data_IF_377971185034
#
_entry.id   IF_377971185034
#
_cell.length_a   1.000
_cell.length_b   1.000
_cell.length_c   1.000
_cell.angle_alpha   90.00
_cell.angle_beta   90.00
_cell.angle_gamma   90.00
#
_symmetry.space_group_name_H-M   'P 1'
#
loop_
_entity.id
_entity.type
_entity.pdbx_description
1 polymer ?
#
# COMPACT_ATOMS: atom_id res chain seq x y z
N UNK A 1 29.89 -51.56 24.72
CA UNK A 1 30.18 -51.77 23.29
C UNK A 1 29.22 -50.66 22.47
N UNK A 2 29.89 -49.82 21.39
CA UNK A 2 31.21 -49.31 21.17
C UNK A 2 31.06 -48.15 20.00
N UNK A 3 31.67 -47.42 20.91
CA UNK A 3 31.84 -46.00 20.34
C UNK A 3 32.49 -46.11 18.34
N UNK A 4 32.17 -45.56 17.61
CA UNK A 4 33.15 -45.38 16.09
C UNK A 4 33.29 -44.38 16.43
N UNK A 5 34.55 -44.38 16.40
CA UNK A 5 36.11 -43.44 16.16
C UNK A 5 35.64 -42.74 14.54
N UNK A 6 35.71 -41.74 15.21
CA UNK A 6 35.65 -40.84 13.85
C UNK A 6 36.93 -40.94 12.69
N UNK A 7 36.85 -40.35 11.68
CA UNK A 7 38.33 -39.52 10.78
C UNK A 7 37.85 -37.95 10.89
N UNK A 8 39.11 -37.49 11.27
CA UNK A 8 39.77 -36.27 11.41
C UNK A 8 38.60 -35.37 10.39
N UNK A 9 37.59 -34.59 10.77
CA UNK A 9 37.06 -33.80 10.20
C UNK A 9 37.39 -32.19 11.10
N UNK A 10 38.30 -31.10 10.45
CA UNK A 10 38.09 -29.88 11.54
C UNK A 10 36.42 -30.09 11.60
N UNK A 11 35.40 -30.62 12.77
CA UNK A 11 34.06 -30.33 12.84
C UNK A 11 33.88 -29.22 13.63
N UNK A 12 33.68 -27.91 13.04
CA UNK A 12 32.87 -26.89 13.63
C UNK A 12 31.38 -27.78 13.28
N UNK A 13 30.78 -28.57 14.57
CA UNK A 13 29.55 -28.74 14.48
C UNK A 13 28.61 -27.21 14.49
N UNK A 14 28.03 -27.30 12.82
CA UNK A 14 26.80 -25.80 12.98
C UNK A 14 26.35 -25.61 14.51
N UNK A 15 26.64 -24.55 14.62
CA UNK A 15 25.55 -23.95 16.20
C UNK A 15 24.39 -24.16 15.70
N UNK A 16 23.62 -25.08 16.54
CA UNK A 16 21.96 -25.25 16.86
C UNK A 16 21.31 -24.72 15.74
N UNK A 17 20.35 -24.67 15.74
CA UNK A 17 19.38 -23.68 14.13
C UNK A 17 19.07 -22.76 15.55
N UNK A 18 18.92 -21.41 15.24
CA UNK A 18 18.08 -20.83 16.10
C UNK A 18 16.31 -20.97 16.37
N UNK A 19 15.92 -20.88 17.64
CA UNK A 19 14.60 -20.99 17.54
C UNK A 19 13.51 -20.42 16.80
N UNK A 20 12.74 -21.05 15.90
CA UNK A 20 11.49 -20.97 14.99
C UNK A 20 10.50 -21.31 15.69
N UNK A 21 9.74 -20.45 16.34
CA UNK A 21 7.95 -20.94 16.70
C UNK A 21 7.15 -19.90 15.48
N UNK A 22 7.44 -19.43 15.30
CA UNK A 22 6.84 -18.63 14.03
C UNK A 22 7.54 -18.64 13.12
N UNK A 23 7.30 -17.80 12.05
CA UNK A 23 7.39 -17.68 10.64
C UNK A 23 9.18 -17.19 10.48
N UNK A 24 9.54 -16.75 11.84
CA UNK A 24 10.94 -15.93 11.49
C UNK A 24 12.04 -16.72 12.81
N UNK A 25 13.15 -16.86 12.33
CA UNK A 25 14.25 -17.10 13.27
C UNK A 25 14.59 -16.01 14.68
N UNK A 26 14.66 -16.39 15.56
CA UNK A 26 14.80 -15.36 16.55
C UNK A 26 16.20 -14.93 17.16
N UNK A 27 16.84 -14.49 15.65
CA UNK A 27 17.75 -13.58 15.67
C UNK A 27 17.55 -12.75 14.69
N UNK A 28 18.55 -12.04 14.53
CA UNK A 28 18.68 -10.32 13.36
C UNK A 28 18.66 -11.42 12.02
N UNK A 29 17.62 -10.52 11.41
CA UNK A 29 17.13 -11.42 10.16
C UNK A 29 18.13 -11.20 8.85
N UNK A 30 18.14 -12.03 7.46
CA UNK A 30 19.03 -11.71 6.25
C UNK A 30 17.30 -11.13 5.15
N UNK A 31 17.64 -10.70 4.33
CA UNK A 31 16.73 -9.94 3.26
C UNK A 31 15.75 -11.38 2.81
N UNK A 32 16.61 -12.04 2.74
CA UNK A 32 16.01 -13.37 2.09
C UNK A 32 14.63 -14.22 2.77
N UNK A 33 15.38 -13.95 4.41
CA UNK A 33 14.74 -14.49 5.56
C UNK A 33 13.29 -13.71 5.76
N UNK A 34 13.37 -12.30 5.61
CA UNK A 34 12.60 -11.21 5.72
C UNK A 34 11.48 -11.83 4.76
N UNK A 35 11.74 -11.17 3.24
CA UNK A 35 11.08 -12.03 2.42
C UNK A 35 10.27 -12.98 2.37
N UNK A 36 10.85 -14.27 2.44
CA UNK A 36 10.11 -15.68 2.97
C UNK A 36 9.27 -15.48 4.11
N UNK A 37 9.69 -14.83 5.38
CA UNK A 37 8.74 -14.63 6.20
C UNK A 37 7.62 -14.18 5.82
N UNK A 38 7.59 -12.85 5.17
CA UNK A 38 6.48 -11.88 4.38
C UNK A 38 5.22 -13.18 3.44
N UNK A 39 6.29 -13.68 2.65
CA UNK A 39 5.52 -14.84 1.66
C UNK A 39 4.39 -16.25 2.71
N UNK A 40 5.11 -16.19 3.92
CA UNK A 40 4.86 -17.31 4.94
C UNK A 40 3.54 -17.05 5.39
N UNK A 41 4.17 -15.76 6.01
CA UNK A 41 3.19 -14.57 6.80
C UNK A 41 1.70 -14.81 5.65
N UNK A 42 1.82 -14.13 4.77
CA UNK A 42 0.63 -13.95 3.43
C UNK A 42 -0.06 -15.51 3.00
N UNK A 43 0.54 -16.57 3.00
CA UNK A 43 0.52 -17.78 3.14
C UNK A 43 -0.25 -18.53 4.26
N UNK A 44 0.11 -18.60 5.43
CA UNK A 44 -0.13 -19.16 6.68
C UNK A 44 -1.37 -18.03 7.04
N UNK A 45 -1.11 -17.05 6.75
CA UNK A 45 -3.17 -16.27 7.03
C UNK A 45 -3.69 -15.26 6.31
N UNK A 46 -3.66 -16.08 4.72
CA UNK A 46 -4.08 -15.78 3.39
C UNK A 46 -5.65 -14.92 3.33
N UNK A 47 -6.42 -15.97 4.42
CA UNK A 47 -8.07 -15.76 4.64
C UNK A 47 -8.26 -15.01 5.27
N UNK A 48 -7.32 -14.38 6.46
CA UNK A 48 -7.39 -13.37 7.65
C UNK A 48 -6.93 -11.87 6.47
N UNK A 49 -6.13 -11.99 5.94
CA UNK A 49 -5.72 -10.41 5.31
C UNK A 49 -6.13 -10.37 4.45
N UNK A 50 -6.73 -11.32 3.25
CA UNK A 50 -7.72 -11.23 1.90
C UNK A 50 -9.13 -10.80 3.00
N UNK A 51 -9.26 -11.74 3.58
CA UNK A 51 -11.32 -11.38 3.83
C UNK A 51 -11.04 -9.81 4.40
N UNK A 52 -9.87 -9.28 5.46
CA UNK A 52 -10.28 -8.11 6.08
C UNK A 52 -9.78 -6.93 5.18
N UNK A 53 -8.36 -7.16 4.15
CA UNK A 53 -8.74 -6.54 3.12
C UNK A 53 -9.73 -5.97 1.86
N UNK A 54 -10.86 -6.73 1.03
CA UNK A 54 -11.61 -7.63 0.95
C UNK A 54 -13.22 -6.78 1.21
N UNK A 55 -13.03 -6.89 2.47
CA UNK A 55 -14.25 -6.10 3.61
C UNK A 55 -14.24 -5.01 3.51
N UNK A 56 -12.63 -4.55 3.50
CA UNK A 56 -12.55 -2.84 4.39
C UNK A 56 -12.79 -2.10 2.82
N UNK A 57 -11.93 -2.61 1.57
CA UNK A 57 -11.96 -2.50 0.26
C UNK A 57 -13.20 -2.38 -0.57
N UNK A 58 -14.16 -3.43 -0.40
CA UNK A 58 -15.11 -3.84 -0.93
C UNK A 58 -16.29 -2.95 -0.25
N UNK A 59 -16.29 -2.36 1.25
CA UNK A 59 -17.26 -1.76 1.50
C UNK A 59 -16.81 -0.39 1.48
N UNK A 60 -15.45 0.15 0.74
CA UNK A 60 -15.50 2.04 0.69
C UNK A 60 -16.26 1.52 -0.71
N UNK A 61 -15.86 0.78 -1.78
CA UNK A 61 -16.47 1.05 -2.80
C UNK A 61 -17.88 0.54 -3.19
N UNK A 62 -18.30 0.10 -1.93
CA UNK A 62 -19.78 0.02 -1.85
C UNK A 62 -20.12 1.32 -1.66
N UNK A 63 -19.57 2.36 -0.77
CA UNK A 63 -20.13 3.45 -0.57
C UNK A 63 -19.48 4.65 -1.69
N UNK A 64 -18.86 4.44 -2.50
CA UNK A 64 -18.72 5.39 -3.55
C UNK A 64 -19.84 4.66 -4.55
N UNK A 65 -19.82 3.42 -4.54
CA UNK A 65 -21.15 3.04 -6.27
C UNK A 65 -22.47 3.72 -5.51
N UNK A 66 -22.70 4.06 -4.40
CA UNK A 66 -23.88 4.66 -3.98
C UNK A 66 -24.15 6.33 -4.12
N UNK A 67 -22.71 6.42 -3.52
CA UNK A 67 -22.41 7.83 -3.52
C UNK A 67 -22.86 8.57 -4.99
N UNK A 68 -22.14 7.86 -6.13
CA UNK A 68 -22.04 8.20 -7.41
C UNK A 68 -23.99 7.65 -7.81
N UNK A 69 -24.05 6.55 -7.86
CA UNK A 69 -25.74 6.44 -7.91
C UNK A 69 -26.77 7.76 -7.44
N UNK A 70 -26.69 7.96 -6.33
CA UNK A 70 -26.80 9.56 -5.94
C UNK A 70 -26.67 10.50 -6.19
N UNK A 71 -25.54 10.76 -6.26
CA UNK A 71 -24.87 11.99 -7.25
C UNK A 71 -25.43 11.65 -8.46
N UNK A 72 -25.13 10.60 -9.63
CA UNK A 72 -26.21 10.66 -10.74
C UNK A 72 -27.76 10.92 -10.77
N UNK A 73 -28.87 10.69 -9.80
CA UNK A 73 -30.41 10.84 -9.54
C UNK A 73 -29.69 12.54 -9.34
N UNK A 74 -29.15 13.53 -8.96
CA UNK A 74 -29.44 14.42 -8.09
C UNK A 74 -28.78 15.41 -9.61
N UNK A 75 -27.99 15.22 -10.55
CA UNK A 75 -27.71 15.58 -11.72
C UNK A 75 -28.69 15.11 -13.40
N UNK A 76 -28.83 13.99 -12.88
CA UNK A 76 -29.57 13.17 -13.84
C UNK A 76 -30.00 14.92 -15.42
N UNK A 77 -30.72 15.47 -14.64
CA UNK A 77 -31.09 16.55 -15.61
C UNK A 77 -29.92 17.18 -16.46
N UNK A 78 -29.23 17.51 -15.65
CA UNK A 78 -27.73 18.59 -16.26
C UNK A 78 -26.87 17.80 -17.10
N UNK A 79 -26.89 16.74 -17.10
CA UNK A 79 -25.77 15.88 -17.37
C UNK A 79 -26.00 15.85 -19.09
N UNK A 80 -26.92 15.65 -19.53
CA UNK A 80 -27.20 15.72 -20.96
C UNK A 80 -26.86 17.60 -21.67
N UNK A 81 -27.38 18.40 -20.92
CA UNK A 81 -27.25 19.61 -20.64
C UNK A 81 -25.22 19.70 -21.12
N UNK A 82 -25.19 19.50 -20.10
CA UNK A 82 -23.34 19.92 -20.40
C UNK A 82 -22.78 19.31 -21.44
N UNK A 83 -23.26 17.86 -21.72
CA UNK A 83 -22.11 17.07 -22.72
C UNK A 83 -22.91 17.28 -23.94
N UNK A 84 -23.92 17.71 -24.00
CA UNK A 84 -24.38 17.85 -25.41
C UNK A 84 -24.30 19.24 -26.14
N UNK A 85 -23.25 20.23 -25.43
CA UNK A 85 -23.22 21.44 -25.86
C UNK A 85 -22.87 21.38 -27.48
N UNK A 86 -23.47 22.08 -28.26
CA UNK A 86 -23.35 21.95 -30.18
C UNK A 86 -21.93 22.73 -29.96
N UNK A 87 -20.87 22.77 -30.42
CA UNK A 87 -20.53 23.65 -30.95
C UNK A 87 -19.85 24.88 -31.55
N UNK A 88 -18.81 25.63 -30.04
CA UNK A 88 -19.48 27.06 -29.82
C UNK A 88 -20.45 27.23 -28.28
N UNK A 89 -20.91 26.70 -28.03
CA UNK A 89 -21.53 27.14 -26.87
C UNK A 89 -21.33 26.78 -25.30
N UNK A 90 -20.86 27.93 -24.62
CA UNK A 90 -20.69 27.55 -23.37
C UNK A 90 -21.52 26.90 -22.35
N UNK A 91 -21.17 25.85 -21.43
CA UNK A 91 -22.17 25.77 -20.42
C UNK A 91 -22.66 26.51 -19.54
N UNK A 92 -23.94 26.81 -19.38
CA UNK A 92 -24.62 27.68 -18.39
C UNK A 92 -24.10 26.95 -16.84
N UNK A 93 -23.42 28.32 -16.38
CA UNK A 93 -23.09 27.91 -14.59
C UNK A 93 -24.01 27.41 -13.66
N UNK A 94 -25.27 27.37 -14.29
CA UNK A 94 -26.49 26.87 -14.02
C UNK A 94 -26.47 25.17 -14.04
N UNK A 95 -26.14 24.58 -15.09
CA UNK A 95 -26.20 22.93 -15.28
C UNK A 95 -24.82 22.70 -14.78
N UNK A 96 -23.13 23.85 -14.56
CA UNK A 96 -22.42 22.97 -14.38
C UNK A 96 -21.88 23.14 -12.73
N UNK A 97 -22.47 24.10 -12.01
CA UNK A 97 -22.02 23.97 -10.80
C UNK A 97 -23.12 22.37 -10.22
N UNK A 98 -24.29 22.27 -10.33
CA UNK A 98 -24.61 20.98 -9.69
C UNK A 98 -23.76 19.61 -10.42
N UNK A 99 -23.04 19.80 -11.22
CA UNK A 99 -22.47 18.73 -11.85
C UNK A 99 -21.02 18.71 -10.87
N UNK A 100 -20.63 19.45 -10.75
CA UNK A 100 -19.38 20.47 -9.79
C UNK A 100 -19.52 19.50 -8.50
N UNK A 101 -20.33 19.88 -7.86
CA UNK A 101 -21.14 20.11 -6.74
C UNK A 101 -20.80 18.49 -6.49
N UNK A 102 -21.68 17.78 -6.97
CA UNK A 102 -22.13 16.20 -7.26
C UNK A 102 -20.82 15.45 -7.24
N UNK A 103 -19.97 16.13 -8.40
CA UNK A 103 -18.80 15.16 -8.70
C UNK A 103 -17.94 15.35 -7.16
N UNK A 104 -17.51 16.63 -6.50
CA UNK A 104 -16.94 16.80 -5.44
C UNK A 104 -17.59 16.13 -4.25
N UNK A 105 -18.30 15.84 -4.05
CA UNK A 105 -18.95 15.11 -2.97
C UNK A 105 -18.42 13.62 -3.21
N UNK A 106 -18.93 13.09 -4.30
CA UNK A 106 -18.36 11.41 -4.70
C UNK A 106 -16.45 11.23 -4.44
N UNK A 107 -16.16 12.24 -4.90
CA UNK A 107 -15.02 12.42 -4.94
C UNK A 107 -14.08 12.33 -3.40
N UNK A 108 -14.98 13.28 -2.63
CA UNK A 108 -14.71 12.96 -1.30
C UNK A 108 -15.08 12.20 -0.40
N UNK A 109 -16.37 11.86 -1.00
CA UNK A 109 -16.54 10.19 -0.23
C UNK A 109 -15.84 9.09 -0.67
N UNK A 110 -15.33 8.98 -2.17
CA UNK A 110 -14.25 8.04 -2.47
C UNK A 110 -12.98 8.51 -1.42
N UNK A 111 -12.45 9.53 -1.28
CA UNK A 111 -11.13 9.78 -0.79
C UNK A 111 -11.33 9.50 0.71
N UNK A 112 -12.09 9.44 1.28
CA UNK A 112 -12.60 8.92 2.89
C UNK A 112 -12.58 7.59 2.73
N UNK A 113 -13.51 6.96 2.19
CA UNK A 113 -14.23 5.84 2.18
C UNK A 113 -12.54 4.78 1.98
N UNK A 114 -12.19 5.17 0.83
CA UNK A 114 -10.46 4.49 0.51
C UNK A 114 -9.46 5.24 1.83
N UNK A 115 -8.80 6.07 2.14
CA UNK A 115 -8.69 6.24 3.30
C UNK A 115 -8.85 5.47 4.42
N UNK A 116 -9.93 5.33 5.02
CA UNK A 116 -10.34 4.45 6.00
C UNK A 116 -10.18 2.73 5.54
N UNK A 117 -10.36 2.47 4.72
CA UNK A 117 -10.20 0.90 4.04
C UNK A 117 -8.57 1.01 4.33
N UNK A 118 -7.81 2.13 3.90
CA UNK A 118 -6.32 1.87 3.82
C UNK A 118 -5.86 1.50 5.33
N UNK A 119 -6.31 1.92 6.06
CA UNK A 119 -6.16 2.41 7.56
C UNK A 119 -6.41 1.72 8.23
N UNK A 120 -7.55 0.82 7.58
CA UNK A 120 -7.95 -0.76 8.55
C UNK A 120 -7.22 -2.13 7.80
N UNK A 121 -6.38 -1.79 6.48
CA UNK A 121 -5.31 -2.90 6.40
C UNK A 121 -4.05 -2.41 6.75
N UNK A 122 -4.16 -1.53 6.95
CA UNK A 122 -2.58 -0.89 7.44
C UNK A 122 -2.15 -1.24 9.19
N UNK A 123 -3.73 -1.36 9.91
CA UNK A 123 -3.71 -1.78 11.18
C UNK A 123 -3.53 -3.26 11.14
N UNK A 124 -4.43 -4.07 10.66
CA UNK A 124 -4.56 -5.40 10.24
C UNK A 124 -2.63 -6.61 10.41
N UNK A 125 -2.30 -5.74 9.33
CA UNK A 125 -0.65 -6.14 8.84
C UNK A 125 0.10 -6.66 10.38
N UNK A 126 0.11 -5.45 10.88
CA UNK A 126 0.74 -5.63 12.32
C UNK A 126 0.04 -6.28 13.17
N UNK A 127 -0.93 -6.68 13.21
CA UNK A 127 -1.83 -7.67 14.24
C UNK A 127 -1.49 -8.81 13.68
N UNK A 128 -1.62 -9.24 12.47
CA UNK A 128 -1.37 -10.89 11.80
C UNK A 128 -0.17 -11.11 12.50
N UNK A 129 1.18 -10.12 11.94
CA UNK A 129 2.28 -9.91 12.14
C UNK A 129 2.72 -10.49 13.28
N UNK A 130 2.42 -10.10 14.19
CA UNK A 130 2.52 -10.19 16.07
C UNK A 130 2.23 -11.61 16.30
N UNK A 131 1.03 -12.29 15.66
CA UNK A 131 0.89 -13.42 16.09
C UNK A 131 1.34 -14.46 15.06
N UNK A 132 2.24 -14.17 13.91
CA UNK A 132 2.73 -15.25 13.00
C UNK A 132 4.33 -15.03 13.46
N UNK A 133 4.96 -13.89 13.74
CA UNK A 133 6.37 -14.06 14.25
C UNK A 133 6.25 -15.10 15.21
N UNK A 134 5.26 -15.34 16.52
CA UNK A 134 5.55 -16.11 17.65
C UNK A 134 4.40 -17.95 17.63
N UNK A 135 4.25 -17.80 16.10
CA UNK A 135 3.67 -19.51 15.14
C UNK A 135 2.15 -19.35 16.16
N UNK A 136 1.57 -18.51 16.58
CA UNK A 136 -0.04 -18.28 16.78
C UNK A 136 -0.95 -18.45 15.51
N UNK A 137 -2.29 -18.67 15.86
CA UNK A 137 -3.36 -18.89 15.08
C UNK A 137 -4.69 -17.54 15.61
N UNK A 138 -4.69 -17.00 14.15
CA UNK A 138 -5.66 -15.81 14.61
C UNK A 138 -7.09 -16.28 13.83
N UNK A 139 -8.75 -15.75 14.50
CA UNK A 139 -9.30 -15.82 13.19
C UNK A 139 -9.39 -14.34 13.14
N UNK A 140 -10.56 -14.92 11.98
CA UNK A 140 -10.81 -13.22 11.47
C UNK A 140 -11.50 -12.30 12.19
N UNK A 141 -11.98 -12.37 13.01
CA UNK A 141 -13.31 -11.26 14.03
C UNK A 141 -12.08 -11.05 14.86
N UNK A 142 -11.12 -11.77 15.15
CA UNK A 142 -10.18 -11.25 16.07
C UNK A 142 -9.38 -9.91 15.09
N UNK A 143 -9.02 -10.26 14.20
CA UNK A 143 -7.74 -9.49 13.47
C UNK A 143 -8.73 -8.37 12.53
N UNK A 144 -9.82 -8.15 12.43
CA UNK A 144 -11.26 -7.53 12.13
C UNK A 144 -10.85 -6.55 13.13
N UNK A 145 -11.45 -6.95 14.54
CA UNK A 145 -11.98 -6.05 16.09
C UNK A 145 -10.38 -5.71 16.28
N UNK A 146 -9.59 -6.31 16.14
CA UNK A 146 -8.13 -5.22 16.89
C UNK A 146 -7.54 -4.04 15.73
N UNK A 147 -7.82 -4.48 14.57
CA UNK A 147 -7.35 -3.78 13.90
C UNK A 147 -8.48 -2.31 13.17
N UNK A 148 -9.62 -2.31 13.85
CA UNK A 148 -11.02 -1.42 13.33
C UNK A 148 -10.65 -0.56 15.00
N UNK A 149 -10.03 -1.08 16.24
CA UNK A 149 -9.84 -0.65 17.05
C UNK A 149 -8.88 -0.02 17.29
N UNK A 150 -7.77 -0.01 16.00
CA UNK A 150 -6.73 0.94 15.96
C UNK A 150 -6.54 2.04 14.59
N UNK A 151 -7.63 1.46 13.96
CA UNK A 151 -7.61 2.25 12.92
C UNK A 151 -7.86 4.14 12.93
N UNK A 152 -8.38 4.49 14.04
CA UNK A 152 -8.34 6.05 14.18
C UNK A 152 -7.23 6.48 14.77
N UNK A 153 -5.97 5.58 14.99
CA UNK A 153 -4.76 6.25 15.52
C UNK A 153 -3.80 6.21 13.87
N UNK A 154 -4.37 4.38 13.11
CA UNK A 154 -3.61 4.53 12.04
C UNK A 154 -3.76 5.57 11.29
N UNK A 155 -5.10 5.86 10.69
CA UNK A 155 -5.54 6.81 10.15
C UNK A 155 -4.96 8.77 10.54
N UNK A 156 -4.92 8.70 12.04
CA UNK A 156 -3.90 9.83 12.63
C UNK A 156 -2.69 10.36 12.04
N UNK A 157 -1.87 8.80 12.11
CA UNK A 157 -0.14 8.48 11.59
C UNK A 157 -0.28 8.50 10.19
N UNK A 158 -1.32 8.23 8.95
CA UNK A 158 -1.34 8.30 7.76
C UNK A 158 -1.40 9.91 7.79
N UNK A 159 -1.92 10.08 8.11
CA UNK A 159 -2.96 12.04 8.16
C UNK A 159 -1.69 12.68 8.27
N UNK A 160 -0.80 12.34 9.51
CA UNK A 160 0.39 13.21 9.75
C UNK A 160 1.24 12.76 9.16
N UNK A 161 1.56 11.63 8.59
CA UNK A 161 2.59 11.35 7.52
C UNK A 161 2.65 11.82 6.14
N UNK A 162 1.50 12.23 6.08
CA UNK A 162 0.80 13.28 4.24
C UNK A 162 1.33 14.25 4.96
N UNK A 163 0.52 15.29 5.72
CA UNK A 163 1.41 16.05 6.24
C UNK A 163 2.67 16.65 6.40
N UNK A 164 3.42 15.77 7.10
CA UNK A 164 5.07 15.83 7.18
C UNK A 164 5.89 15.40 5.71
N UNK A 165 5.04 14.92 4.62
CA UNK A 165 5.89 15.02 3.65
C UNK A 165 5.19 16.30 2.63
N UNK A 166 4.36 16.08 2.65
CA UNK A 166 3.86 17.19 1.58
C UNK A 166 3.84 18.47 1.67
N UNK A 167 4.34 19.44 3.13
CA UNK A 167 4.74 20.63 3.58
C UNK A 167 6.02 21.04 2.59
N UNK A 168 7.13 19.76 2.83
CA UNK A 168 8.43 20.48 1.98
C UNK A 168 8.41 20.12 0.53
N UNK A 169 7.73 18.88 0.19
CA UNK A 169 6.81 19.30 -1.29
C UNK A 169 5.97 20.15 -2.06
N UNK A 170 5.36 20.86 -1.37
CA UNK A 170 4.78 21.68 -1.45
C UNK A 170 5.36 23.34 -2.11
N UNK A 171 6.34 23.01 -0.42
CA UNK A 171 7.18 24.19 -0.58
C UNK A 171 8.22 24.41 -1.77
N UNK A 172 8.60 23.11 -2.15
CA UNK A 172 9.74 22.66 -3.03
C UNK A 172 8.92 23.15 -4.40
N UNK A 173 7.73 22.22 -5.01
CA UNK A 173 6.80 22.66 -5.93
C UNK A 173 6.29 24.49 -6.25
N UNK A 174 6.30 24.77 -5.06
CA UNK A 174 6.00 26.64 -4.94
C UNK A 174 7.14 26.95 -5.37
N UNK A 175 8.35 26.88 -4.74
CA UNK A 175 9.47 27.35 -5.05
C UNK A 175 10.46 26.83 -6.39
N UNK A 176 9.87 26.26 -7.39
CA UNK A 176 9.82 26.13 -8.86
C UNK A 176 8.67 26.46 -9.74
N UNK A 177 7.20 26.56 -9.33
CA UNK A 177 6.87 27.48 -10.00
C UNK A 177 7.13 28.79 -10.02
N UNK A 178 7.30 29.43 -8.92
CA UNK A 178 7.68 31.25 -9.21
C UNK A 178 8.43 31.20 -10.05
N UNK A 179 10.11 30.15 -9.87
CA UNK A 179 11.25 30.56 -10.60
C UNK A 179 10.39 30.21 -12.27
N UNK A 180 10.11 29.44 -12.69
CA UNK A 180 9.20 29.20 -13.69
C UNK A 180 8.61 29.98 -14.48
N UNK A 181 7.69 31.03 -13.67
CA UNK A 181 7.01 31.72 -13.92
C UNK A 181 7.94 33.41 -13.76
N UNK A 182 9.12 33.34 -13.57
CA UNK A 182 10.46 34.52 -13.38
C UNK A 182 10.92 34.18 -14.43
N UNK A 183 11.55 33.01 -15.08
CA UNK A 183 11.99 32.87 -16.31
C UNK A 183 11.37 32.86 -17.74
N UNK A 184 9.95 32.73 -17.27
CA UNK A 184 9.21 32.94 -18.63
C UNK A 184 8.97 34.61 -18.40
N UNK A 185 9.04 35.33 -17.21
CA UNK A 185 8.42 36.95 -17.49
C UNK A 185 10.08 37.37 -18.11
N UNK A 186 11.08 36.96 -17.85
CA UNK A 186 12.25 37.73 -18.45
C UNK A 186 12.68 36.94 -19.62
N UNK A 187 12.03 36.12 -20.46
CA UNK A 187 12.32 35.33 -21.97
C UNK A 187 13.23 34.80 -22.18
N UNK A 188 13.60 33.72 -20.92
CA UNK A 188 14.43 32.64 -20.78
C UNK A 188 14.35 31.95 -22.05
N UNK A 189 15.29 31.51 -22.58
CA UNK A 189 15.37 30.68 -23.74
C UNK A 189 14.84 29.42 -23.24
N UNK A 190 13.76 28.52 -24.47
CA UNK A 190 13.19 27.19 -23.45
C UNK A 190 14.18 26.25 -23.30
N UNK A 191 15.87 26.27 -23.81
CA UNK A 191 16.58 25.34 -23.20
C UNK A 191 16.90 25.43 -21.64
N UNK A 192 16.45 26.83 -20.63
CA UNK A 192 16.75 26.52 -19.57
C UNK A 192 15.71 26.01 -18.31
N UNK A 193 14.70 26.04 -19.41
CA UNK A 193 13.15 26.11 -18.66
C UNK A 193 13.09 24.11 -18.85
N UNK A 194 13.13 23.72 -20.18
CA UNK A 194 13.96 22.19 -20.48
C UNK A 194 14.53 21.37 -19.52
N UNK A 195 15.76 22.18 -18.79
CA UNK A 195 17.16 21.84 -18.31
C UNK A 195 16.34 21.66 -17.02
N UNK A 196 15.61 22.68 -16.35
CA UNK A 196 15.25 22.91 -14.99
C UNK A 196 14.16 22.05 -14.29
N UNK A 197 13.60 21.17 -15.43
CA UNK A 197 12.29 20.27 -14.89
C UNK A 197 13.21 19.00 -14.07
N UNK A 198 14.10 18.36 -14.87
CA UNK A 198 14.96 17.13 -14.65
C UNK A 198 15.51 17.27 -13.44
N UNK A 199 16.50 18.38 -13.36
CA UNK A 199 17.01 18.98 -12.33
C UNK A 199 16.25 19.05 -11.14
N UNK A 200 14.74 19.13 -10.94
CA UNK A 200 13.85 19.74 -9.94
C UNK A 200 13.61 17.91 -9.86
N UNK A 201 13.47 17.53 -10.36
CA UNK A 201 13.04 15.82 -10.33
C UNK A 201 14.00 14.94 -8.82
N UNK A 202 15.39 15.52 -9.73
CA UNK A 202 16.41 15.06 -8.90
C UNK A 202 16.65 15.93 -7.26
N UNK A 203 16.13 16.83 -6.73
CA UNK A 203 16.14 17.22 -5.44
C UNK A 203 14.95 16.36 -4.68
N UNK A 204 13.71 16.64 -5.42
CA UNK A 204 12.61 15.96 -4.69
C UNK A 204 12.32 14.01 -4.55
N UNK A 205 12.75 13.24 -5.88
CA UNK A 205 12.93 11.98 -5.83
C UNK A 205 13.89 11.51 -4.31
N UNK A 206 14.69 12.12 -4.08
CA UNK A 206 15.75 11.81 -3.07
C UNK A 206 15.38 12.03 -1.61
N UNK A 207 14.67 13.28 -1.78
CA UNK A 207 13.59 13.75 -0.29
C UNK A 207 12.55 12.94 0.02
N UNK A 208 11.58 12.58 -0.92
CA UNK A 208 10.38 11.83 -1.27
C UNK A 208 11.35 10.24 -0.70
N UNK A 209 12.11 9.59 -0.76
CA UNK A 209 12.25 8.62 -1.10
C UNK A 209 13.19 8.47 0.59
N UNK A 210 14.01 9.12 0.99
CA UNK A 210 14.34 9.68 2.51
C UNK A 210 13.31 9.74 3.51
N UNK A 211 12.20 10.70 2.83
CA UNK A 211 11.17 10.48 4.13
C UNK A 211 10.05 8.93 4.16
N UNK A 212 10.15 9.02 2.95
CA UNK A 212 9.12 7.13 2.67
C UNK A 212 10.08 6.01 3.84
N UNK A 213 11.46 5.81 3.46
CA UNK A 213 11.88 4.91 4.64
C UNK A 213 12.26 5.51 6.02
N UNK A 214 12.29 6.61 6.60
CA UNK A 214 12.31 7.54 7.83
C UNK A 214 10.98 6.86 8.84
N UNK A 215 9.86 7.28 8.17
CA UNK A 215 8.62 6.94 8.24
C UNK A 215 8.03 5.42 7.86
N UNK A 216 8.57 4.18 7.27
CA UNK A 216 7.97 3.27 7.03
C UNK A 216 7.71 2.27 8.06
N UNK A 217 7.83 2.33 9.10
CA UNK A 217 7.31 1.94 10.21
C UNK A 217 6.89 2.63 11.37
N UNK A 218 5.53 3.36 10.74
CA UNK A 218 4.93 4.51 11.59
C UNK A 218 3.67 3.96 11.79
N UNK A 219 2.87 3.18 10.61
CA UNK A 219 1.92 2.85 10.92
C UNK A 219 2.23 1.64 12.10
N UNK A 220 2.93 0.30 11.67
CA UNK A 220 3.53 -0.34 12.56
C UNK A 220 3.54 -0.27 14.06
N UNK A 221 4.27 0.89 14.55
CA UNK A 221 5.18 1.24 15.41
C UNK A 221 3.36 1.72 16.06
N UNK A 222 2.36 2.30 15.29
CA UNK A 222 0.79 2.43 16.34
C UNK A 222 0.56 1.77 16.46
N UNK A 223 0.37 0.09 15.80
CA UNK A 223 -0.04 -0.86 16.03
C UNK A 223 0.39 -1.44 17.20
N UNK A 224 1.62 -2.16 17.13
CA UNK A 224 2.36 -2.42 17.69
C UNK A 224 2.65 -2.41 18.96
N UNK A 225 3.24 -0.96 19.62
CA UNK A 225 3.77 -0.33 20.40
C UNK A 225 2.47 0.44 20.87
N UNK A 226 1.34 0.43 20.15
CA UNK A 226 -0.25 1.01 20.90
C UNK A 226 0.19 2.61 21.18
N UNK A 227 0.90 3.01 20.22
CA UNK A 227 1.38 4.75 20.38
C UNK A 227 0.58 5.75 19.92
N UNK A 228 0.23 7.11 19.52
CA UNK A 228 -0.62 7.77 18.90
C UNK A 228 0.23 8.57 17.78
N UNK A 229 -0.45 9.21 16.89
CA UNK A 229 0.14 9.37 15.54
C UNK A 229 2.03 10.23 15.43
N UNK A 230 2.08 10.72 16.42
CA UNK A 230 3.04 11.81 16.51
C UNK A 230 4.45 11.20 17.35
N UNK A 231 4.04 9.91 18.20
CA UNK A 231 5.25 9.49 19.10
C UNK A 231 5.48 8.20 18.19
N UNK A 232 4.10 7.62 16.92
CA UNK A 232 4.88 6.28 16.11
C UNK A 232 5.89 7.28 15.00
N UNK A 233 5.82 8.36 14.63
CA UNK A 233 6.70 9.02 13.48
C UNK A 233 7.88 9.19 14.40
N UNK A 234 8.17 9.59 15.45
CA UNK A 234 9.51 9.92 16.06
C UNK A 234 10.22 9.00 16.16
N UNK A 235 9.27 7.85 16.63
CA UNK A 235 9.58 6.57 16.93
C UNK A 235 10.58 5.23 15.64
N UNK A 236 9.61 5.67 14.57
CA UNK A 236 10.08 5.15 13.54
C UNK A 236 11.61 5.83 12.78
N UNK A 237 11.27 6.78 13.11
CA UNK A 237 12.47 8.11 12.55
C UNK A 237 13.82 7.20 13.12
N UNK A 238 13.39 7.28 14.87
CA UNK A 238 14.82 7.01 15.54
C UNK A 238 15.09 4.50 15.39
N UNK A 239 13.97 4.20 15.10
CA UNK A 239 14.44 2.90 14.73
C UNK A 239 15.34 2.75 13.11
N UNK A 240 14.83 4.01 12.16
CA UNK A 240 15.85 3.69 11.31
C UNK A 240 16.75 4.49 11.10
N UNK A 241 16.96 5.56 11.98
CA UNK A 241 18.59 6.31 12.12
C UNK A 241 19.62 5.31 12.53
N UNK A 242 20.77 5.08 11.73
CA UNK A 242 21.52 4.10 11.88
C UNK A 242 21.68 3.32 10.48
N UNK A 243 20.28 2.57 10.19
CA UNK A 243 20.33 1.55 9.54
C UNK A 243 19.20 1.91 7.89
N UNK A 244 19.53 2.95 7.92
CA UNK A 244 18.82 3.67 6.52
C UNK A 244 18.70 2.81 5.41
N UNK A 245 20.10 2.90 5.08
CA UNK A 245 20.32 1.49 3.84
C UNK A 245 19.92 -0.09 3.46
N UNK A 246 19.78 -0.27 5.12
CA UNK A 246 19.42 -1.79 4.88
C UNK A 246 17.89 -1.08 4.70
N UNK A 247 17.33 -0.86 5.38
CA UNK A 247 16.00 -0.42 5.29
C UNK A 247 15.21 -0.18 4.07
N UNK A 248 15.46 1.01 3.67
CA UNK A 248 15.87 1.03 1.87
C UNK A 248 15.97 -0.02 1.21
N UNK A 249 17.23 -0.93 1.37
CA UNK A 249 17.20 -1.91 0.23
C UNK A 249 16.00 -2.99 0.59
N UNK A 250 15.52 -3.54 1.53
CA UNK A 250 14.60 -3.94 2.14
C UNK A 250 13.15 -3.71 1.40
N UNK A 251 12.92 -2.61 2.09
CA UNK A 251 11.52 -1.61 1.68
C UNK A 251 11.42 -1.78 -0.51
N UNK A 252 13.14 -1.21 -0.99
CA UNK A 252 12.91 -1.10 -2.40
C UNK A 252 13.01 -2.78 -2.95
N UNK A 253 13.18 -3.52 -2.66
CA UNK A 253 13.15 -4.93 -2.85
C UNK A 253 11.22 -5.41 -2.53
N UNK A 254 10.44 -4.95 -1.87
CA UNK A 254 9.39 -5.14 -1.54
C UNK A 254 8.50 -4.26 -3.07
N UNK A 255 9.19 -3.10 -2.72
CA UNK A 255 8.08 -2.35 -3.94
C UNK A 255 8.76 -3.28 -5.20
N UNK A 256 9.94 -3.13 -5.67
CA UNK A 256 10.18 -3.59 -7.29
C UNK A 256 9.19 -4.92 -7.08
N UNK A 257 9.69 -5.93 -6.15
CA UNK A 257 8.30 -7.21 -6.43
C UNK A 257 7.10 -7.23 -6.89
N UNK A 258 6.39 -6.11 -6.07
CA UNK A 258 5.24 -5.98 -6.24
C UNK A 258 4.86 -4.83 -7.19
N UNK A 259 5.62 -4.14 -7.46
CA UNK A 259 5.44 -3.56 -9.26
C UNK A 259 5.68 -4.20 -10.18
N UNK A 260 6.76 -5.10 -10.07
CA UNK A 260 6.53 -6.53 -11.11
C UNK A 260 5.32 -7.03 -11.34
N UNK A 261 4.95 -7.68 -9.59
CA UNK A 261 4.01 -8.64 -9.91
C UNK A 261 2.88 -7.86 -10.56
N UNK A 262 2.48 -6.82 -10.01
CA UNK A 262 1.36 -5.69 -10.81
C UNK A 262 1.25 -5.46 -12.31
N UNK A 263 2.68 -5.35 -12.56
CA UNK A 263 2.76 -4.92 -14.07
C UNK A 263 2.52 -6.37 -14.85
N UNK A 264 3.12 -7.51 -14.37
CA UNK A 264 3.03 -8.49 -15.28
C UNK A 264 0.99 -8.98 -15.03
N UNK A 265 0.35 -8.84 -13.92
CA UNK A 265 -1.16 -8.93 -13.99
C UNK A 265 -1.89 -7.82 -14.47
N UNK A 266 -1.33 -6.77 -14.60
CA UNK A 266 -2.10 -5.71 -15.61
C UNK A 266 -1.59 -6.28 -17.37
N UNK A 267 -0.43 -6.60 -17.80
CA UNK A 267 -0.21 -6.73 -18.65
C UNK A 267 -1.22 -8.67 -19.10
N UNK A 268 -1.01 -8.85 -18.83
CA UNK A 268 -1.99 -10.46 -18.96
C UNK A 268 -3.44 -10.49 -18.95
N UNK A 269 -4.10 -9.32 -17.81
CA UNK A 269 -5.38 -8.81 -18.09
C UNK A 269 -5.61 -8.12 -19.03
N UNK A 270 -5.08 -7.08 -19.29
CA UNK A 270 -5.00 -6.39 -20.46
C UNK A 270 -4.77 -7.02 -21.72
N UNK A 271 -4.32 -7.77 -22.54
CA UNK A 271 -4.12 -9.05 -23.14
C UNK A 271 -5.78 -9.38 -23.16
N UNK A 272 -6.23 -10.24 -22.38
CA UNK A 272 -6.89 -10.77 -22.01
C UNK A 272 -8.69 -9.94 -22.54
N UNK A 273 -8.69 -9.04 -21.86
CA UNK A 273 -9.58 -7.84 -22.58
C UNK A 273 -9.90 -7.39 -23.35
N UNK A 274 -8.44 -7.34 -23.98
CA UNK A 274 -8.44 -7.03 -25.63
C UNK A 274 -8.74 -7.71 -26.71
N UNK A 275 -8.73 -9.46 -26.21
CA UNK A 275 -8.61 -10.40 -27.06
C UNK A 275 -10.01 -10.50 -27.63
N UNK A 276 -11.24 -9.91 -27.12
CA UNK A 276 -12.89 -10.12 -27.56
C UNK A 276 -13.02 -9.15 -28.76
N UNK A 277 -12.32 -7.66 -28.47
CA UNK A 277 -12.21 -6.58 -29.96
C UNK A 277 -11.08 -7.13 -30.79
N UNK A 278 -9.75 -7.74 -30.33
CA UNK A 278 -8.91 -8.65 -31.45
C UNK A 278 -9.70 -9.62 -32.20
N UNK A 279 -10.57 -10.26 -32.14
CA UNK A 279 -11.35 -11.43 -32.60
C UNK A 279 -13.11 -10.72 -32.91
N UNK A 280 -13.20 -9.76 -32.91
CA UNK A 280 -14.52 -9.25 -33.55
C UNK A 280 -14.23 -9.36 -34.85
N UNK A 281 -14.94 -9.73 -35.87
CA UNK A 281 -15.17 -9.07 -36.64
C UNK A 281 -16.76 -8.97 -37.21
N UNK A 282 -17.46 -8.37 -36.68
CA UNK A 282 -18.79 -8.40 -36.49
C UNK A 282 -19.20 -6.44 -36.63
N UNK A 283 -20.25 -6.25 -37.59
CA UNK A 283 -20.50 -4.90 -37.67
C UNK A 283 -20.11 -3.95 -36.43
N UNK A 284 -19.73 -2.60 -37.03
CA UNK A 284 -19.46 -1.57 -35.92
C UNK A 284 -20.91 -1.37 -34.63
N UNK A 285 -20.41 -1.92 -33.56
CA UNK A 285 -21.55 -1.58 -32.89
C UNK A 285 -22.52 -0.19 -32.72
N UNK A 286 -23.33 -0.53 -32.89
CA UNK A 286 -25.05 0.75 -33.62
C UNK A 286 -25.56 1.67 -32.47
N UNK A 287 -25.54 0.46 -30.93
CA UNK A 287 -26.38 0.99 -29.76
C UNK A 287 -25.04 1.27 -28.79
N UNK A 288 -25.69 1.77 -27.29
CA UNK A 288 -24.77 1.43 -26.40
C UNK A 288 -25.29 0.67 -25.65
N UNK A 289 -26.16 0.08 -25.94
CA UNK A 289 -26.16 -1.57 -25.30
C UNK A 289 -25.51 -2.95 -26.00
N UNK A 290 -24.94 -2.48 -27.54
CA UNK A 290 -24.29 -3.15 -27.98
C UNK A 290 -22.84 -3.23 -27.57
N UNK A 291 -22.53 -1.99 -27.31
CA UNK A 291 -21.02 -1.27 -27.29
C UNK A 291 -21.28 -2.13 -25.56
N UNK A 292 -21.94 -1.85 -24.74
CA UNK A 292 -22.04 -2.19 -23.21
C UNK A 292 -21.75 -3.91 -23.32
N UNK A 293 -22.54 -4.62 -24.45
CA UNK A 293 -22.46 -6.56 -24.24
C UNK A 293 -21.14 -6.15 -24.66
N UNK A 294 -20.53 -5.89 -25.38
CA UNK A 294 -18.76 -5.80 -25.83
C UNK A 294 -18.15 -5.74 -25.43
N UNK A 295 -17.90 -4.22 -24.15
CA UNK A 295 -16.90 -4.01 -23.32
C UNK A 295 -17.76 -4.28 -21.79
N UNK A 296 -18.34 -4.72 -21.47
CA UNK A 296 -19.00 -4.88 -19.89
C UNK A 296 -18.19 -5.62 -19.54
N UNK A 297 -17.80 -7.34 -19.64
CA UNK A 297 -17.07 -8.11 -19.68
C UNK A 297 -15.72 -8.12 -19.45
N UNK A 298 -15.04 -7.22 -20.33
CA UNK A 298 -13.80 -6.48 -20.48
C UNK A 298 -13.95 -5.93 -19.20
N UNK A 299 -14.65 -4.85 -19.37
CA UNK A 299 -14.09 -4.21 -17.93
C UNK A 299 -14.12 -5.02 -16.52
N UNK A 300 -15.65 -6.19 -16.65
CA UNK A 300 -15.48 -6.71 -15.17
C UNK A 300 -14.13 -7.25 -14.82
N UNK A 301 -13.62 -8.37 -16.11
CA UNK A 301 -12.38 -8.88 -15.92
C UNK A 301 -11.04 -7.75 -15.54
N UNK A 302 -11.45 -6.69 -16.32
CA UNK A 302 -10.06 -5.99 -15.70
C UNK A 302 -10.04 -5.26 -14.19
N UNK A 303 -11.69 -5.26 -13.43
CA UNK A 303 -11.86 -4.79 -12.31
C UNK A 303 -11.41 -5.62 -11.37
N UNK A 304 -12.26 -7.05 -11.58
CA UNK A 304 -11.63 -8.42 -11.07
C UNK A 304 -10.16 -8.55 -11.37
N UNK A 305 -9.27 -8.44 -11.62
CA UNK A 305 -7.81 -9.02 -12.12
C UNK A 305 -7.32 -7.52 -11.34
N UNK A 306 -7.21 -5.75 -11.45
CA UNK A 306 -7.42 -5.37 -10.95
C UNK A 306 -6.94 -4.93 -9.34
N UNK A 307 -8.24 -5.49 -8.49
CA UNK A 307 -8.61 -5.82 -7.29
C UNK A 307 -7.93 -6.94 -6.73
N UNK A 308 -7.38 -7.91 -7.62
CA UNK A 308 -6.26 -9.12 -7.16
C UNK A 308 -5.50 -8.53 -7.22
N UNK A 309 -4.85 -8.00 -7.91
CA UNK A 309 -3.63 -7.22 -7.71
C UNK A 309 -3.41 -5.97 -6.89
N UNK A 310 -4.23 -5.23 -6.23
CA UNK A 310 -4.26 -4.52 -5.55
C UNK A 310 -4.35 -4.78 -4.38
N UNK A 311 -5.23 -6.16 -3.71
CA UNK A 311 -4.86 -6.75 -2.66
C UNK A 311 -3.82 -7.21 -2.23
N UNK A 312 -2.72 -7.67 -3.16
CA UNK A 312 -1.42 -8.04 -2.96
C UNK A 312 -0.37 -6.90 -2.50
N UNK A 313 -0.48 -5.59 -3.67
CA UNK A 313 -0.07 -4.47 -3.62
C UNK A 313 -0.32 -4.13 -1.57
N UNK A 314 -1.68 -4.06 -1.55
CA UNK A 314 -1.85 -3.38 -0.30
C UNK A 314 -1.27 -4.52 0.97
N UNK A 315 -0.79 -5.81 0.45
CA UNK A 315 -0.12 -6.02 2.14
C UNK A 315 0.82 -6.83 2.14
N UNK A 316 1.72 -6.67 1.06
CA UNK A 316 3.13 -7.48 0.83
C UNK A 316 4.30 -6.33 1.46
N UNK A 317 3.97 -5.00 0.54
CA UNK A 317 4.81 -4.01 1.30
C UNK A 317 4.71 -4.04 2.68
N UNK A 318 3.67 -3.85 3.55
CA UNK A 318 3.57 -3.76 4.90
C UNK A 318 3.84 -4.60 5.84
N UNK A 319 4.17 -5.89 4.98
CA UNK A 319 4.16 -7.34 5.54
C UNK A 319 5.95 -7.06 5.85
N UNK A 320 6.76 -6.70 4.69
CA UNK A 320 7.99 -6.55 4.80
C UNK A 320 8.57 -5.71 5.35
N UNK A 321 7.64 -3.89 5.38
CA UNK A 321 8.14 -3.59 6.56
C UNK A 321 7.79 -3.66 8.10
N UNK A 322 6.65 -4.16 8.32
CA UNK A 322 7.01 -5.21 9.41
C UNK A 322 7.66 -6.14 9.98
N UNK A 323 7.94 -6.82 8.99
CA UNK A 323 9.26 -7.78 9.32
C UNK A 323 10.59 -6.98 9.55
N UNK A 324 10.68 -5.72 9.03
CA UNK A 324 11.88 -4.83 9.17
C UNK A 324 12.02 -4.21 10.55
N UNK A 325 10.56 -4.11 10.77
CA UNK A 325 10.60 -3.00 12.37
C UNK A 325 11.15 -4.16 13.28
N UNK A 326 10.63 -5.75 13.07
CA UNK A 326 10.93 -6.77 13.98
C UNK A 326 12.36 -6.83 14.22
N UNK A 327 12.79 -6.71 12.86
CA UNK A 327 14.39 -7.07 12.92
C UNK A 327 15.46 -5.56 13.65
N UNK A 328 14.82 -4.71 13.62
CA UNK A 328 14.88 -3.69 14.16
C UNK A 328 15.22 -3.22 15.76
N UNK A 329 14.33 -4.25 16.04
CA UNK A 329 14.10 -4.69 17.57
C UNK A 329 14.88 -5.31 18.13
N UNK A 330 14.61 -6.38 17.18
CA UNK A 330 15.88 -7.58 17.91
C UNK A 330 17.30 -7.25 17.81
N UNK A 331 17.59 -6.14 16.82
CA UNK A 331 18.85 -5.76 16.66
C UNK A 331 19.22 -5.01 17.92
N UNK A 332 18.32 -4.20 18.41
CA UNK A 332 18.75 -2.70 18.85
C UNK A 332 17.80 -2.83 20.45
N UNK A 333 17.32 -3.50 20.69
CA UNK A 333 16.47 -3.73 21.93
C UNK A 333 16.29 -5.41 22.66
N UNK A 334 16.93 -6.21 21.93
CA UNK A 334 17.44 -7.66 22.53
C UNK A 334 15.29 -7.90 22.49
N UNK A 335 14.78 -8.12 21.44
CA UNK A 335 13.56 -8.13 21.69
C UNK A 335 13.29 -9.46 21.41
N UNK A 336 14.78 -10.65 20.63
CA UNK A 336 14.08 -12.24 21.03
C UNK A 336 14.12 -12.52 21.74
N UNK A 337 14.31 -13.31 23.27
CA UNK A 337 13.92 -13.58 23.92
C UNK A 337 13.06 -13.45 24.86
N UNK A 338 12.20 -12.27 24.52
CA UNK A 338 10.74 -11.95 25.11
C UNK A 338 9.97 -12.56 24.52
N UNK A 339 10.51 -12.96 22.67
CA UNK A 339 9.65 -13.05 21.70
C UNK A 339 9.65 -15.20 22.20
N UNK A 340 10.56 -15.26 22.57
CA UNK A 340 10.73 -17.15 23.11
C UNK A 340 10.03 -17.61 23.98
N UNK A 341 9.62 -16.40 25.32
CA UNK A 341 9.34 -16.47 26.48
C UNK A 341 7.52 -16.69 25.48
N UNK A 342 7.15 -16.18 24.97
CA UNK A 342 5.97 -15.66 24.84
C UNK A 342 5.25 -16.73 23.58
N UNK A 343 6.52 -17.32 22.60
CA UNK A 343 6.37 -18.70 22.21
C UNK A 343 6.17 -20.05 23.25
N UNK A 344 6.94 -20.13 24.00
CA UNK A 344 6.81 -21.39 25.12
C UNK A 344 5.78 -21.34 25.85
N UNK A 345 5.27 -20.05 26.09
CA UNK A 345 4.42 -19.93 27.08
C UNK A 345 2.88 -20.31 26.73
N UNK A 346 2.95 -20.09 25.32
CA UNK A 346 1.63 -20.52 24.23
C UNK A 346 1.95 -22.25 24.20
N UNK A 347 3.03 -22.65 23.49
CA UNK A 347 3.03 -24.26 23.63
C UNK A 347 3.13 -24.94 24.63
N UNK A 348 2.97 -24.55 25.93
CA UNK A 348 2.57 -25.22 27.40
C UNK A 348 0.96 -25.26 27.54
N UNK A 349 0.23 -24.33 26.86
CA UNK A 349 -0.91 -23.83 27.43
C UNK A 349 -2.30 -24.48 26.24
N UNK A 350 -1.78 -25.28 25.33
CA UNK A 350 -2.35 -25.83 24.14
C UNK A 350 -2.31 -27.35 24.72
#
# INVERSE_FOLDING_TARGET
MTYPTGPYGYGHTPPPPPPKPGVIPLRPLALSEVLTAAFATLGRHWKQLVGVTGVAYGFALLLVGAAFGIGYLFVADNVPRVFDLREGREASPDDLVPVMVAFGCVWLVAVIGMLVATAVVSAAVPVVLQEAVVGGRLTFGTVWGRAWARTPAVLGTLLLTTLVVLVPFLLVLGLFAGLMTLLIANETGPAVTLLLFPLFFLVLAPLGTWFWVKLAFAPTVTVIERQGPMASLRRSWHLVTGTWWRTFGGLLVAFVLTSVVSMVFQQVLGALAAAPLSFHDGPAPESAGEVLALVGPMLIVMIVGSLIAQVFAALFPPLVSGLLYVDQRIRRENLAPTLARTAAARAYGS
#
